data_IF_613152532709
#
_entry.id   IF_613152532709
#
_cell.length_a   1.000
_cell.length_b   1.000
_cell.length_c   1.000
_cell.angle_alpha   90.00
_cell.angle_beta   90.00
_cell.angle_gamma   90.00
#
_symmetry.space_group_name_H-M   'P 1'
#
loop_
_entity.id
_entity.type
_entity.pdbx_description
1 polymer ?
#
# COMPACT_ATOMS: atom_id res chain seq x y z
N UNK A 1 1.27 -3.55 18.68
CA UNK A 1 1.99 -1.85 17.22
C UNK A 1 0.63 -2.26 16.55
N UNK A 2 -0.44 -0.86 16.27
CA UNK A 2 -1.15 -0.62 15.04
C UNK A 2 -0.51 0.05 13.86
N UNK A 3 -0.99 0.01 12.66
CA UNK A 3 -0.55 0.54 11.49
C UNK A 3 -0.61 2.25 11.96
N UNK A 4 -1.64 2.91 12.64
CA UNK A 4 -1.24 4.58 13.17
C UNK A 4 -0.16 4.78 13.81
N UNK A 5 1.06 3.86 14.56
CA UNK A 5 2.01 4.15 15.11
C UNK A 5 2.71 4.46 14.24
N UNK A 6 3.09 4.19 13.30
CA UNK A 6 3.89 4.49 12.52
C UNK A 6 3.51 4.73 10.87
N UNK A 7 2.41 5.24 10.80
CA UNK A 7 1.64 6.16 9.85
C UNK A 7 2.32 7.06 9.90
N UNK A 8 2.54 8.14 8.82
CA UNK A 8 3.12 9.94 9.09
C UNK A 8 2.06 10.43 8.21
N UNK A 9 1.09 11.07 8.96
CA UNK A 9 0.00 11.98 8.32
C UNK A 9 0.45 13.00 7.56
N UNK A 10 1.54 13.41 7.58
CA UNK A 10 2.43 14.95 6.54
C UNK A 10 2.70 14.09 5.07
N UNK A 11 2.58 13.21 5.31
CA UNK A 11 2.67 12.28 3.88
C UNK A 11 1.53 11.66 3.65
N UNK A 12 1.15 11.82 1.68
CA UNK A 12 0.48 11.53 0.93
C UNK A 12 0.71 9.69 1.19
N UNK A 13 -0.61 9.22 1.66
CA UNK A 13 -0.96 7.43 1.79
C UNK A 13 -2.25 6.97 0.52
N UNK A 14 -1.50 6.23 -0.01
CA UNK A 14 -2.00 5.36 -0.92
C UNK A 14 -2.46 4.27 -0.89
N UNK A 15 -3.47 3.61 -1.73
CA UNK A 15 -4.03 2.71 -2.13
C UNK A 15 -3.43 2.01 -3.23
N UNK A 16 -2.07 0.56 -3.04
CA UNK A 16 -1.45 0.43 -4.43
C UNK A 16 -1.98 -1.21 -4.39
N UNK A 17 -2.17 -1.53 -6.07
CA UNK A 17 -1.82 -2.95 -6.20
C UNK A 17 -0.91 -3.43 -6.79
N UNK A 18 -0.39 -4.58 -6.66
CA UNK A 18 0.46 -5.38 -6.55
C UNK A 18 0.22 -6.56 -6.93
N UNK A 19 0.99 -7.32 -8.42
CA UNK A 19 0.66 -9.17 -7.69
C UNK A 19 1.11 -9.25 -7.13
N UNK A 20 0.73 -10.41 -6.07
CA UNK A 20 1.10 -11.26 -5.16
C UNK A 20 2.46 -12.02 -5.38
N UNK A 21 3.52 -11.86 -6.05
CA UNK A 21 4.52 -12.33 -6.64
C UNK A 21 5.87 -11.13 -5.98
N UNK A 22 5.30 -9.26 -6.32
CA UNK A 22 5.70 -8.94 -6.20
C UNK A 22 6.01 -8.51 -4.88
N UNK A 23 4.85 -8.67 -3.79
CA UNK A 23 4.53 -8.31 -2.81
C UNK A 23 5.32 -9.53 -1.90
N UNK A 24 5.30 -10.70 -2.19
CA UNK A 24 6.38 -11.52 -1.93
C UNK A 24 7.76 -11.18 -1.75
N UNK A 25 8.46 -10.80 -2.43
CA UNK A 25 9.80 -10.14 -3.69
C UNK A 25 10.28 -8.97 -2.20
N UNK A 26 8.82 -8.50 -1.94
CA UNK A 26 9.08 -7.26 -1.20
C UNK A 26 9.82 -7.70 -0.01
N UNK A 27 8.57 -8.55 0.78
CA UNK A 27 9.09 -9.20 1.88
C UNK A 27 10.21 -9.49 2.51
N UNK A 28 10.34 -10.39 0.98
CA UNK A 28 11.72 -11.41 1.40
C UNK A 28 12.79 -10.36 1.05
N UNK A 29 12.81 -8.93 1.20
CA UNK A 29 13.45 -8.12 0.70
C UNK A 29 14.81 -8.29 -0.46
N UNK A 30 14.07 -8.74 -1.77
CA UNK A 30 14.40 -9.20 -3.06
C UNK A 30 14.08 -8.45 -3.61
N UNK A 31 12.93 -7.53 -3.58
CA UNK A 31 12.31 -6.07 -4.49
C UNK A 31 12.79 -4.82 -3.55
N UNK A 32 13.79 -4.31 -3.32
CA UNK A 32 13.74 -2.68 -3.29
C UNK A 32 13.17 -1.63 -4.00
N UNK A 33 12.66 -1.95 -5.30
CA UNK A 33 12.09 -0.97 -6.15
C UNK A 33 10.92 -0.80 -6.71
N UNK A 34 10.48 -0.05 -6.87
CA UNK A 34 8.98 -0.39 -7.32
C UNK A 34 8.76 0.94 -8.96
N UNK A 35 7.93 0.20 -10.14
CA UNK A 35 7.87 0.95 -11.15
C UNK A 35 6.43 1.27 -11.77
N UNK A 36 6.42 2.28 -12.29
CA UNK A 36 5.35 2.70 -12.69
C UNK A 36 5.34 3.88 -13.59
N UNK A 37 4.56 3.12 -15.02
CA UNK A 37 4.25 4.32 -15.93
C UNK A 37 3.96 6.05 -15.74
N UNK A 38 2.74 5.57 -14.52
CA UNK A 38 2.61 7.20 -14.21
C UNK A 38 1.93 7.04 -12.52
N UNK A 39 3.12 8.03 -11.79
CA UNK A 39 3.43 8.11 -10.39
C UNK A 39 3.02 9.35 -9.71
N UNK A 40 3.03 8.85 -8.30
CA UNK A 40 3.35 10.61 -7.99
C UNK A 40 4.22 11.21 -7.56
N UNK A 41 4.55 12.27 -7.84
CA UNK A 41 5.64 13.30 -8.19
C UNK A 41 6.32 13.71 -6.09
N UNK A 42 6.34 12.71 -5.44
CA UNK A 42 6.64 13.14 -3.88
C UNK A 42 6.73 11.60 -3.57
N UNK A 43 7.64 11.78 -2.30
CA UNK A 43 7.53 10.69 -1.58
C UNK A 43 6.10 10.12 -0.56
N UNK A 44 5.82 9.05 -0.64
CA UNK A 44 4.50 8.72 0.04
C UNK A 44 4.71 7.54 0.63
N UNK A 45 3.45 6.98 1.45
CA UNK A 45 2.92 6.08 2.22
C UNK A 45 2.35 5.04 1.76
N UNK A 46 2.59 3.48 1.31
CA UNK A 46 1.60 2.61 0.40
C UNK A 46 1.34 1.94 1.18
N UNK A 47 -0.80 1.34 1.17
CA UNK A 47 -0.97 0.20 1.38
C UNK A 47 -1.35 -0.57 0.39
N UNK A 48 -1.15 -2.02 0.52
CA UNK A 48 -0.42 -2.84 -0.36
C UNK A 48 -1.64 -4.20 -0.78
N UNK A 49 -2.68 -3.72 -1.70
CA UNK A 49 -3.53 -5.05 -1.98
C UNK A 49 -2.60 -5.96 -2.74
N UNK A 50 -2.67 -7.16 -2.33
CA UNK A 50 -2.08 -8.17 -3.20
C UNK A 50 -2.73 -8.90 -4.45
N UNK A 51 -2.88 -8.11 -5.53
CA UNK A 51 -3.92 -9.16 -6.37
C UNK A 51 -3.78 -10.71 -6.87
N UNK A 52 -3.82 -11.09 -7.67
CA UNK A 52 -3.80 -12.84 -7.77
C UNK A 52 -4.64 -13.14 -7.41
N UNK A 53 -3.46 -14.77 -6.33
CA UNK A 53 -4.14 -15.54 -5.61
C UNK A 53 -4.28 -14.98 -4.45
N UNK A 54 -3.63 -14.30 -3.35
CA UNK A 54 -3.90 -13.44 -2.18
C UNK A 54 -5.82 -13.12 -2.05
N UNK A 55 -5.43 -11.99 -3.00
CA UNK A 55 -6.70 -10.88 -3.26
C UNK A 55 -6.78 -10.77 -1.25
N UNK A 56 -5.70 -9.77 -0.59
CA UNK A 56 -5.40 -9.42 0.61
C UNK A 56 -4.99 -8.21 0.52
N UNK A 57 -5.35 -7.17 1.52
CA UNK A 57 -4.40 -6.67 2.21
C UNK A 57 -3.37 -7.05 2.99
N UNK A 58 -2.19 -6.65 3.25
CA UNK A 58 -0.93 -7.57 3.81
C UNK A 58 0.16 -6.59 4.18
N UNK A 59 0.61 -5.91 3.39
CA UNK A 59 1.38 -4.84 3.23
C UNK A 59 1.11 -3.33 3.25
N UNK A 60 2.31 -2.51 4.01
CA UNK A 60 2.12 -1.35 4.35
C UNK A 60 4.06 -0.99 3.78
N UNK A 61 4.08 -0.08 3.05
CA UNK A 61 5.45 0.92 2.57
C UNK A 61 5.41 2.10 2.53
N UNK A 62 6.72 2.38 2.93
CA UNK A 62 7.46 3.68 2.57
C UNK A 62 8.34 4.28 1.53
N UNK A 63 7.67 4.75 0.68
CA UNK A 63 8.29 5.02 -1.05
C UNK A 63 8.95 5.85 -1.08
N UNK A 64 10.28 6.30 -1.26
CA UNK A 64 11.29 7.57 -1.24
C UNK A 64 10.36 8.54 -2.80
N UNK A 65 10.73 9.36 -2.48
CA UNK A 65 10.68 9.78 -3.80
C UNK A 65 10.46 9.24 -5.10
N UNK A 66 9.69 9.36 -6.84
CA UNK A 66 9.83 8.75 -7.99
C UNK A 66 10.83 10.08 -8.43
N UNK A 67 11.94 8.56 -9.29
CA UNK A 67 12.75 9.22 -10.31
C UNK A 67 12.00 9.01 -11.51
N UNK A 68 12.58 9.92 -12.48
CA UNK A 68 12.28 9.50 -13.84
C UNK A 68 13.06 8.56 -14.78
N UNK A 69 12.58 7.40 -15.11
CA UNK A 69 13.37 6.87 -15.64
C UNK A 69 12.74 6.61 -16.97
N UNK A 70 13.64 5.89 -18.13
CA UNK A 70 13.14 5.62 -20.16
C UNK A 70 11.65 5.35 -20.13
N UNK A 71 11.07 4.52 -18.83
CA UNK A 71 9.60 4.00 -19.64
C UNK A 71 9.10 4.29 -18.16
N UNK A 72 8.85 5.24 -17.40
CA UNK A 72 7.73 6.32 -16.37
C UNK A 72 8.90 6.28 -14.97
N UNK A 73 8.35 6.00 -14.13
CA UNK A 73 9.05 6.01 -12.45
C UNK A 73 9.13 5.20 -11.99
N UNK A 74 10.70 5.21 -11.54
CA UNK A 74 10.92 4.45 -10.21
C UNK A 74 11.19 5.09 -8.78
N UNK A 75 10.30 4.44 -7.89
CA UNK A 75 11.22 5.00 -6.53
C UNK A 75 11.91 3.63 -5.83
N UNK A 76 12.02 3.73 -4.68
CA UNK A 76 12.67 3.13 -3.56
C UNK A 76 12.15 2.99 -2.64
N UNK A 77 11.90 1.59 -2.71
CA UNK A 77 11.33 0.87 -1.31
C UNK A 77 12.02 0.77 0.10
N UNK A 78 11.59 2.34 0.70
CA UNK A 78 12.63 2.79 2.01
C UNK A 78 12.81 1.72 3.28
N UNK A 79 11.43 1.33 3.49
CA UNK A 79 10.66 0.24 4.09
C UNK A 79 9.11 -0.17 3.87
N UNK A 80 9.18 -1.73 4.67
CA UNK A 80 8.19 -2.35 4.72
C UNK A 80 7.76 -2.79 5.87
N UNK A 81 6.34 -3.19 6.20
CA UNK A 81 5.78 -3.81 7.63
C UNK A 81 4.79 -4.44 6.74
N UNK A 82 4.23 -5.78 7.72
CA UNK A 82 3.88 -6.45 7.11
C UNK A 82 1.96 -6.26 8.00
N UNK A 83 0.91 -6.77 7.85
CA UNK A 83 -0.27 -6.34 8.85
C UNK A 83 -0.22 -7.71 9.37
N UNK A 84 -1.05 -7.84 10.47
CA UNK A 84 -0.24 -9.05 11.71
C UNK A 84 -1.69 -10.09 10.81
N UNK A 85 -2.59 -9.14 10.28
CA UNK A 85 -3.76 -9.93 9.92
C UNK A 85 -4.16 -9.89 8.20
N UNK A 86 -3.96 -10.63 7.41
CA UNK A 86 -4.48 -10.05 6.30
C UNK A 86 -5.43 -10.18 6.10
N UNK A 87 -6.38 -8.97 5.22
CA UNK A 87 -7.65 -8.37 5.35
C UNK A 87 -8.16 -8.69 3.73
N UNK A 88 -8.92 -10.03 3.54
CA UNK A 88 -9.20 -10.27 2.49
C UNK A 88 -10.66 -9.65 1.64
N UNK A 89 -9.93 -9.54 0.52
CA UNK A 89 -11.34 -8.45 -0.94
C UNK A 89 -12.19 -8.80 -0.24
N UNK A 90 -13.09 -9.70 0.19
CA UNK A 90 -14.31 -9.93 0.30
C UNK A 90 -14.52 -9.14 1.75
N UNK A 91 -13.74 -9.33 2.84
CA UNK A 91 -13.38 -8.13 3.98
C UNK A 91 -13.74 -7.05 3.74
N UNK A 92 -12.78 -6.98 2.90
CA UNK A 92 -13.27 -4.79 2.79
C UNK A 92 -14.32 -4.81 1.52
N UNK A 93 -14.71 -5.81 0.87
CA UNK A 93 -15.67 -5.67 0.62
C UNK A 93 -17.38 -5.35 1.11
N UNK A 94 -17.19 -6.03 2.15
CA UNK A 94 -18.51 -6.16 3.16
C UNK A 94 -18.15 -5.27 3.90
N UNK A 95 -17.51 -4.48 4.46
CA UNK A 95 -17.23 -2.77 5.08
C UNK A 95 -17.28 -2.05 3.98
N UNK A 96 -17.17 -2.11 3.12
CA UNK A 96 -17.09 -0.60 2.37
C UNK A 96 -17.39 -1.39 1.01
N UNK A 97 -19.16 -1.58 0.74
CA UNK A 97 -19.41 -2.20 -0.68
C UNK A 97 -19.24 -1.32 -1.96
N UNK A 98 -18.72 -0.28 -1.82
CA UNK A 98 -18.18 0.76 -2.51
C UNK A 98 -17.04 0.54 -3.21
N UNK A 99 -16.78 -0.62 -2.71
CA UNK A 99 -14.79 -0.60 -2.99
C UNK A 99 -14.21 -1.28 -4.18
N UNK A 100 -13.53 -0.78 -5.02
CA UNK A 100 -12.86 -1.34 -6.26
C UNK A 100 -11.60 -1.46 -5.77
N UNK A 101 -10.62 -2.22 -6.16
CA UNK A 101 -9.29 -2.50 -6.57
C UNK A 101 -8.78 -1.65 -7.38
N UNK A 102 -8.01 -0.97 -7.21
CA UNK A 102 -7.06 0.29 -7.83
C UNK A 102 -6.16 0.05 -9.19
N UNK A 103 -6.72 0.27 -10.08
CA UNK A 103 -6.04 0.06 -11.42
C UNK A 103 -4.73 0.59 -11.87
N UNK A 104 -4.58 1.88 -10.65
CA UNK A 104 -3.41 2.34 -10.85
C UNK A 104 -3.04 2.26 -9.18
N UNK A 105 -3.40 3.53 -8.77
CA UNK A 105 -3.47 3.80 -7.49
C UNK A 105 -4.74 4.95 -6.56
N UNK A 106 -5.30 4.92 -5.71
CA UNK A 106 -5.99 5.65 -5.21
C UNK A 106 -5.43 6.32 -4.06
N UNK A 107 -5.63 7.56 -3.57
CA UNK A 107 -5.36 8.30 -2.43
C UNK A 107 -6.23 7.58 -1.41
N UNK A 108 -5.67 8.10 -0.24
CA UNK A 108 -6.29 7.37 0.73
C UNK A 108 -6.59 8.00 1.63
N UNK A 109 -6.21 9.55 1.85
CA UNK A 109 -5.96 10.78 2.41
C UNK A 109 -7.37 12.06 2.14
N UNK A 110 -7.86 11.56 1.03
CA UNK A 110 -9.06 12.39 0.66
C UNK A 110 -10.29 12.24 1.49
N UNK A 111 -11.18 13.21 1.94
CA UNK A 111 -12.49 13.03 2.85
C UNK A 111 -13.53 12.10 2.73
N UNK A 112 -13.99 11.45 1.04
CA UNK A 112 -14.38 10.78 0.74
C UNK A 112 -13.78 9.28 1.34
N UNK A 113 -12.42 8.75 1.21
CA UNK A 113 -11.76 7.57 1.65
C UNK A 113 -11.59 7.84 3.09
N UNK A 114 -12.19 8.41 4.29
CA UNK A 114 -11.51 9.10 5.63
C UNK A 114 -11.71 7.50 6.31
N UNK A 115 -12.94 6.95 6.27
CA UNK A 115 -13.39 5.85 6.96
C UNK A 115 -12.54 4.51 6.14
N UNK A 116 -12.57 4.50 4.98
CA UNK A 116 -11.35 3.32 4.68
C UNK A 116 -10.05 3.33 5.28
N UNK A 117 -9.19 4.49 5.05
CA UNK A 117 -7.92 4.79 5.59
C UNK A 117 -7.89 4.47 7.14
N UNK A 118 -9.19 5.29 8.20
CA UNK A 118 -9.32 4.90 9.12
C UNK A 118 -9.39 3.06 10.28
N UNK A 119 -9.95 2.53 8.59
CA UNK A 119 -10.17 0.49 8.73
C UNK A 119 -8.43 0.40 8.85
N UNK A 120 -7.96 0.78 7.79
CA UNK A 120 -6.91 0.41 7.90
C UNK A 120 -5.50 0.82 8.47
N UNK A 121 -5.70 2.10 9.26
CA UNK A 121 -4.98 2.79 10.52
C UNK A 121 -5.00 1.75 11.66
N UNK A 122 -6.38 0.95 12.00
CA UNK A 122 -6.66 0.26 13.29
C UNK A 122 -6.08 -0.56 13.49
N UNK A 123 -5.35 -1.44 12.22
CA UNK A 123 -5.27 -2.78 12.31
C UNK A 123 -3.78 -2.82 12.66
N UNK A 124 -3.22 -4.03 13.48
CA UNK A 124 -1.90 -4.66 14.45
C UNK A 124 -0.99 -4.68 12.95
N UNK A 125 -0.05 -4.74 13.06
CA UNK A 125 1.27 -4.82 12.29
C UNK A 125 2.64 -5.87 12.91
N UNK A 126 3.04 -6.59 12.23
CA UNK A 126 4.02 -7.58 12.72
C UNK A 126 5.22 -6.68 13.42
N UNK A 127 5.55 -6.95 14.80
CA UNK A 127 6.96 -6.48 14.80
C UNK A 127 7.88 -6.56 14.29
N UNK A 128 8.96 -5.65 14.18
CA UNK A 128 9.93 -5.96 13.45
C UNK A 128 10.92 -6.20 14.34
#
# INVERSE_FOLDING_TARGET
MKLTEIYNPKLPIILLSLRSEYARKIILGEQTVEHRKRFLHTECQAIIYSSGEDKSISLFLNLGKPRTVEDGYEMSIISHTELANEISLDTVQRNFPKFKVPRSYIYLDKPDKADLLNYFLQQQVKAL
#
